data_IF_226347507826
#
_entry.id   IF_226347507826
#
_cell.length_a   1.000
_cell.length_b   1.000
_cell.length_c   1.000
_cell.angle_alpha   90.00
_cell.angle_beta   90.00
_cell.angle_gamma   90.00
#
_symmetry.space_group_name_H-M   'P 1'
#
loop_
_entity.id
_entity.type
_entity.pdbx_description
1 polymer ?
#
# COMPACT_ATOMS: atom_id res chain seq x y z
N UNK A 1 -22.79 77.79 54.03
CA UNK A 1 -21.63 76.94 53.58
C UNK A 1 -21.56 75.87 54.58
N UNK A 2 -22.54 74.80 53.51
CA UNK A 2 -22.69 73.19 53.82
C UNK A 2 -21.26 72.12 53.69
N UNK A 3 -20.55 72.36 54.87
CA UNK A 3 -19.11 71.34 54.37
C UNK A 3 -20.11 69.70 55.13
N UNK A 4 -19.88 68.61 54.09
CA UNK A 4 -20.90 67.42 53.71
C UNK A 4 -19.48 66.85 54.34
N UNK A 5 -19.34 66.19 55.34
CA UNK A 5 -18.99 64.87 56.00
C UNK A 5 -19.40 63.85 55.29
N UNK A 6 -18.39 63.21 54.58
CA UNK A 6 -18.15 61.57 53.65
C UNK A 6 -18.09 60.56 55.00
N UNK A 7 -19.39 59.99 55.57
CA UNK A 7 -18.95 58.60 56.34
C UNK A 7 -18.31 57.80 55.32
N UNK A 8 -17.02 57.84 56.04
CA UNK A 8 -15.91 56.53 55.53
C UNK A 8 -16.52 55.81 56.37
N UNK A 9 -17.70 54.77 56.12
CA UNK A 9 -18.20 53.15 56.60
C UNK A 9 -16.89 52.60 56.38
N UNK A 10 -16.03 52.16 57.65
CA UNK A 10 -15.35 51.37 57.35
C UNK A 10 -16.26 49.89 57.86
N UNK A 11 -15.77 49.21 56.44
CA UNK A 11 -16.20 47.54 56.21
C UNK A 11 -15.32 47.13 57.69
N UNK A 12 -16.56 46.63 58.43
CA UNK A 12 -15.85 45.88 59.65
C UNK A 12 -15.02 44.44 58.90
N UNK A 13 -13.53 44.73 60.01
CA UNK A 13 -12.47 43.64 59.39
C UNK A 13 -13.06 42.11 59.50
N UNK A 14 -13.73 41.95 60.42
CA UNK A 14 -14.63 40.43 60.51
C UNK A 14 -15.57 40.29 59.09
N UNK A 15 -15.92 41.42 58.60
CA UNK A 15 -16.95 41.22 57.34
C UNK A 15 -16.29 41.06 56.04
N UNK A 16 -14.90 41.83 56.10
CA UNK A 16 -13.54 41.65 55.29
C UNK A 16 -12.71 40.52 55.25
N UNK A 17 -12.77 39.75 55.75
CA UNK A 17 -12.07 38.38 56.27
C UNK A 17 -13.07 37.01 56.19
N UNK A 18 -14.71 37.02 56.63
CA UNK A 18 -15.41 36.05 55.81
C UNK A 18 -15.58 36.25 54.61
N UNK A 19 -15.60 37.48 54.09
CA UNK A 19 -15.84 37.11 52.34
C UNK A 19 -14.83 37.03 51.49
N UNK A 20 -13.44 37.54 52.53
CA UNK A 20 -12.14 36.89 51.83
C UNK A 20 -12.20 35.39 51.78
N UNK A 21 -12.43 34.81 52.67
CA UNK A 21 -12.21 32.73 52.71
C UNK A 21 -13.21 32.11 51.90
N UNK A 22 -14.91 32.95 52.13
CA UNK A 22 -15.42 32.61 50.87
C UNK A 22 -14.89 32.43 49.00
N UNK A 23 -14.69 33.59 49.15
CA UNK A 23 -13.46 33.98 47.75
C UNK A 23 -12.49 32.73 47.53
N UNK A 24 -11.66 32.94 48.26
CA UNK A 24 -10.40 31.80 48.07
C UNK A 24 -11.02 30.76 48.44
N UNK A 25 -12.15 30.07 48.86
CA UNK A 25 -12.36 28.75 48.95
C UNK A 25 -13.60 28.56 47.42
N UNK A 26 -13.79 29.40 46.89
CA UNK A 26 -14.70 29.41 45.46
C UNK A 26 -14.03 29.19 44.38
N UNK A 27 -12.69 29.96 44.76
CA UNK A 27 -11.53 30.23 43.67
C UNK A 27 -10.43 28.62 43.26
N UNK A 28 -10.44 28.08 44.53
CA UNK A 28 -9.37 27.02 44.97
C UNK A 28 -10.88 25.77 44.68
N UNK A 29 -12.10 25.68 45.03
CA UNK A 29 -12.41 24.33 44.73
C UNK A 29 -12.46 24.68 42.46
N UNK A 30 -12.51 25.97 42.44
CA UNK A 30 -12.58 26.08 40.87
C UNK A 30 -11.09 25.91 39.63
N UNK A 31 -10.43 26.45 40.69
CA UNK A 31 -9.30 25.93 40.22
C UNK A 31 -8.46 24.58 40.23
N UNK A 32 -8.99 23.83 41.20
CA UNK A 32 -9.14 22.30 41.27
C UNK A 32 -9.81 21.19 40.59
N UNK A 33 -10.76 21.95 40.01
CA UNK A 33 -11.90 21.53 38.66
C UNK A 33 -11.06 21.57 37.69
N UNK A 34 -10.45 22.95 37.20
CA UNK A 34 -9.57 22.95 36.05
C UNK A 34 -8.29 22.35 36.15
N UNK A 35 -7.61 21.84 37.19
CA UNK A 35 -6.37 21.70 37.22
C UNK A 35 -6.98 19.58 37.17
N UNK A 36 -7.79 19.45 37.45
CA UNK A 36 -8.16 17.87 37.42
C UNK A 36 -8.93 17.16 36.24
N UNK A 37 -9.31 18.57 35.80
CA UNK A 37 -10.47 18.39 34.31
C UNK A 37 -9.04 18.25 32.85
N UNK A 38 -7.92 18.76 33.48
CA UNK A 38 -6.26 18.85 32.76
C UNK A 38 -6.03 17.44 32.87
N UNK A 39 -6.02 16.40 33.73
CA UNK A 39 -6.00 15.32 34.35
C UNK A 39 -6.60 14.14 33.77
N UNK A 40 -7.81 14.62 33.05
CA UNK A 40 -8.74 13.59 32.51
C UNK A 40 -8.28 13.19 31.21
N UNK A 41 -7.68 12.35 31.18
CA UNK A 41 -7.29 10.88 30.00
C UNK A 41 -7.43 11.50 28.95
N UNK A 42 -6.23 11.81 28.14
CA UNK A 42 -5.58 11.21 26.25
C UNK A 42 -5.98 9.89 26.86
N UNK A 43 -7.07 10.04 26.03
CA UNK A 43 -6.66 7.81 25.80
C UNK A 43 -5.97 7.30 25.68
N UNK A 44 -5.07 6.65 26.39
CA UNK A 44 -3.23 6.36 25.86
C UNK A 44 -3.34 5.78 24.99
N UNK A 45 -2.66 5.72 24.10
CA UNK A 45 -2.29 4.66 22.95
C UNK A 45 -1.58 3.13 23.62
N UNK A 46 -2.18 2.20 22.90
CA UNK A 46 -1.86 1.25 23.27
C UNK A 46 -0.62 0.65 23.03
N UNK A 47 0.42 -0.01 24.06
CA UNK A 47 1.40 -0.11 24.12
C UNK A 47 1.83 -1.70 23.68
N UNK A 48 2.35 -1.78 22.93
CA UNK A 48 2.56 -2.89 21.52
C UNK A 48 3.90 -2.96 20.99
N UNK A 49 4.40 -4.19 20.59
CA UNK A 49 5.50 -4.62 19.95
C UNK A 49 4.65 -5.33 18.46
N UNK A 50 5.33 -4.50 17.07
CA UNK A 50 4.94 -4.76 16.14
C UNK A 50 6.38 -5.20 15.32
N UNK A 51 6.23 -5.87 14.34
CA UNK A 51 7.09 -6.27 12.92
C UNK A 51 6.76 -6.10 11.99
N UNK A 52 7.49 -5.88 10.64
CA UNK A 52 7.27 -5.14 9.47
C UNK A 52 7.90 -6.08 8.84
N UNK A 53 7.77 -7.44 8.14
CA UNK A 53 8.69 -7.81 7.35
C UNK A 53 8.66 -7.99 6.24
N UNK A 54 9.21 -8.26 5.18
CA UNK A 54 8.80 -8.24 3.44
C UNK A 54 8.20 -10.06 3.25
N UNK A 55 7.54 -9.92 2.67
CA UNK A 55 7.29 -11.86 2.09
C UNK A 55 7.92 -12.04 1.32
N UNK A 56 7.63 -13.08 0.76
CA UNK A 56 8.83 -13.74 -0.42
C UNK A 56 7.77 -12.91 -1.39
N UNK A 57 6.46 -12.09 -1.49
CA UNK A 57 6.45 -11.59 -3.02
C UNK A 57 7.29 -10.14 -2.79
N UNK A 58 8.16 -10.03 -3.10
CA UNK A 58 9.03 -8.73 -3.01
C UNK A 58 8.24 -7.53 -2.48
N UNK A 59 6.96 -7.18 -2.83
CA UNK A 59 6.37 -5.88 -2.97
C UNK A 59 5.03 -6.09 -1.47
N UNK A 60 4.80 -7.17 -1.28
CA UNK A 60 3.82 -7.24 0.53
C UNK A 60 4.73 -7.49 1.43
N UNK A 61 4.05 -7.13 2.56
CA UNK A 61 5.07 -6.77 4.08
C UNK A 61 4.15 -7.53 4.45
N UNK A 62 4.18 -8.28 5.62
CA UNK A 62 4.14 -9.02 7.03
C UNK A 62 3.91 -8.29 8.39
N UNK A 63 2.61 -7.36 8.35
CA UNK A 63 3.19 -6.53 9.81
C UNK A 63 2.30 -7.56 10.56
N UNK A 64 3.26 -7.86 11.82
CA UNK A 64 3.31 -8.86 12.77
C UNK A 64 2.54 -8.23 14.11
N UNK A 65 1.79 -8.65 14.98
CA UNK A 65 1.35 -8.05 16.30
C UNK A 65 2.41 -9.26 17.03
N UNK A 66 3.33 -8.89 17.45
CA UNK A 66 4.33 -9.58 18.43
C UNK A 66 3.76 -9.55 19.50
N UNK A 67 3.56 -8.66 20.73
CA UNK A 67 3.09 -8.58 21.63
C UNK A 67 2.19 -7.47 22.32
N UNK A 68 1.97 -7.42 23.44
CA UNK A 68 1.24 -6.26 24.19
C UNK A 68 -0.37 -6.00 23.84
N UNK A 69 -0.76 -4.68 24.01
CA UNK A 69 -2.26 -4.52 24.41
C UNK A 69 -2.56 -4.67 22.71
N UNK A 70 -4.74 -5.00 22.76
CA UNK A 70 -5.28 -5.52 21.89
C UNK A 70 -5.30 -3.79 21.49
N UNK A 71 -4.91 -4.15 19.74
CA UNK A 71 -5.61 -2.42 18.87
C UNK A 71 -6.50 -2.76 18.12
N UNK A 72 -7.75 -1.23 18.37
CA UNK A 72 -8.47 -0.79 17.78
C UNK A 72 -8.11 -0.91 16.69
N UNK A 73 -8.55 -1.72 15.18
CA UNK A 73 -8.03 -0.84 13.98
C UNK A 73 -9.35 0.10 13.51
N UNK A 74 -10.81 0.27 14.07
CA UNK A 74 -10.88 1.61 13.97
C UNK A 74 -10.08 2.94 14.48
N UNK A 75 -9.42 2.79 15.46
CA UNK A 75 -8.74 4.36 15.61
C UNK A 75 -7.16 3.99 15.32
N UNK A 76 -6.93 3.22 14.54
CA UNK A 76 -5.89 3.31 13.36
C UNK A 76 -5.50 3.44 12.38
N UNK A 77 -4.85 3.97 11.51
CA UNK A 77 -4.24 4.64 10.37
C UNK A 77 -2.98 4.15 10.02
N UNK A 78 -2.57 3.00 8.94
CA UNK A 78 -1.01 3.48 8.79
C UNK A 78 -1.01 4.41 7.57
N UNK A 79 0.33 4.77 7.07
CA UNK A 79 0.69 5.90 6.35
C UNK A 79 1.78 5.42 5.63
N UNK A 80 2.22 5.54 4.42
CA UNK A 80 3.25 5.10 3.90
C UNK A 80 3.08 3.36 3.41
N UNK A 81 1.77 3.12 3.57
CA UNK A 81 1.11 2.05 2.44
C UNK A 81 0.23 1.99 1.54
N UNK A 82 0.22 1.33 0.58
CA UNK A 82 -0.83 1.13 -0.31
C UNK A 82 -2.58 1.48 0.27
N UNK A 83 -2.92 0.41 1.79
CA UNK A 83 -4.19 0.50 2.15
C UNK A 83 -4.02 1.29 3.71
N UNK A 84 -4.03 2.77 3.43
CA UNK A 84 -3.88 3.37 5.05
C UNK A 84 -4.77 2.30 5.97
N UNK A 85 -6.29 1.96 5.41
CA UNK A 85 -7.08 1.46 6.44
C UNK A 85 -7.12 0.18 6.65
N UNK A 86 -5.95 -0.78 6.16
CA UNK A 86 -6.17 -1.71 6.40
C UNK A 86 -6.21 -3.01 7.55
N UNK A 87 -6.21 -2.01 8.72
CA UNK A 87 -6.43 -2.41 9.80
C UNK A 87 -7.97 -2.18 10.13
N UNK A 88 -8.76 -1.84 9.69
CA UNK A 88 -10.39 -0.82 10.10
C UNK A 88 -10.89 -1.63 10.55
N UNK A 89 -11.62 -1.42 11.35
CA UNK A 89 -12.62 -2.71 11.90
C UNK A 89 -12.47 -3.22 12.11
N UNK A 90 -11.01 -4.26 12.46
CA UNK A 90 -10.52 -5.31 13.07
C UNK A 90 -10.27 -5.07 14.74
N UNK A 91 -9.94 -6.40 14.87
CA UNK A 91 -8.96 -6.20 16.49
C UNK A 91 -8.00 -6.59 16.71
N UNK A 92 -6.73 -6.32 16.52
CA UNK A 92 -5.24 -6.59 15.73
C UNK A 92 -4.55 -7.09 17.61
N UNK A 93 -4.43 -8.23 17.44
CA UNK A 93 -4.03 -9.17 18.34
C UNK A 93 -2.64 -9.48 18.32
N UNK A 94 -1.80 -10.37 19.65
CA UNK A 94 -0.64 -10.48 19.67
C UNK A 94 -0.81 -11.83 18.85
N UNK A 95 0.27 -12.05 17.61
CA UNK A 95 0.15 -13.59 16.74
C UNK A 95 -0.35 -13.13 15.77
N UNK A 96 -1.56 -12.21 15.55
CA UNK A 96 -2.15 -11.49 14.19
C UNK A 96 -0.98 -11.05 13.19
N UNK A 97 -1.21 -11.09 12.12
CA UNK A 97 -0.44 -10.63 10.83
C UNK A 97 -1.43 -10.06 9.90
N UNK A 98 -1.33 -8.87 9.63
CA UNK A 98 -2.04 -8.15 8.77
C UNK A 98 -1.08 -7.75 7.12
N UNK A 99 -1.57 -8.08 6.27
CA UNK A 99 -0.77 -7.45 5.07
C UNK A 99 -0.23 -6.05 4.72
N UNK A 100 0.26 -5.65 4.28
CA UNK A 100 1.00 -4.26 3.92
C UNK A 100 1.40 -4.18 2.88
N UNK A 101 0.94 -2.89 1.66
CA UNK A 101 2.50 -2.96 0.37
C UNK A 101 2.64 -1.45 1.01
N UNK A 102 4.00 -1.55 1.49
CA UNK A 102 4.39 0.20 1.26
C UNK A 102 4.88 0.67 -0.14
N UNK A 103 4.68 2.05 0.30
CA UNK A 103 4.77 2.73 -0.90
C UNK A 103 5.47 4.38 -0.50
N UNK A 104 6.16 4.22 0.65
CA UNK A 104 7.25 5.16 0.97
C UNK A 104 8.36 4.59 1.73
N UNK A 105 9.62 4.80 1.91
CA UNK A 105 10.63 4.19 2.56
C UNK A 105 10.11 4.95 4.43
N UNK A 106 9.26 5.32 4.87
CA UNK A 106 8.41 5.42 6.65
C UNK A 106 6.96 5.10 6.12
N UNK A 107 6.96 3.66 6.80
CA UNK A 107 5.79 2.99 7.27
C UNK A 107 5.15 3.35 8.65
N UNK A 108 3.90 4.05 9.02
CA UNK A 108 3.47 4.39 10.15
C UNK A 108 2.23 3.85 10.49
N UNK A 109 2.18 3.14 11.99
CA UNK A 109 0.95 3.19 12.35
C UNK A 109 0.87 4.18 13.60
N UNK A 110 -0.68 4.78 12.83
CA UNK A 110 -1.06 5.89 13.71
C UNK A 110 -2.25 5.60 14.47
N UNK A 111 -2.45 6.12 15.59
CA UNK A 111 -3.50 6.22 16.72
C UNK A 111 -4.13 6.75 16.89
N UNK A 112 -5.29 7.15 16.45
CA UNK A 112 -6.29 8.29 16.76
C UNK A 112 -6.64 8.60 18.23
N UNK A 113 -6.84 8.88 19.35
CA UNK A 113 -7.17 9.05 20.29
C UNK A 113 -8.51 10.13 20.18
N UNK A 114 -9.23 10.58 21.74
CA UNK A 114 -9.94 11.47 21.70
C UNK A 114 -9.77 13.22 20.57
N UNK A 115 -8.77 13.29 21.27
CA UNK A 115 -8.19 14.77 20.63
C UNK A 115 -6.86 15.25 19.63
N UNK A 116 -6.05 13.74 20.37
CA UNK A 116 -4.66 13.58 19.64
C UNK A 116 -3.85 12.34 19.12
N UNK A 117 -3.54 12.57 17.54
CA UNK A 117 -2.72 11.26 17.21
C UNK A 117 -1.35 11.15 17.83
N UNK A 118 -1.44 9.98 17.79
CA UNK A 118 -0.07 9.35 18.50
C UNK A 118 0.78 8.64 16.94
N UNK A 119 1.71 8.13 16.96
CA UNK A 119 2.91 7.26 16.16
C UNK A 119 2.56 5.74 17.36
N UNK A 120 2.59 4.88 17.13
CA UNK A 120 2.68 3.85 17.86
C UNK A 120 3.82 3.09 17.57
N UNK A 121 4.14 3.22 15.95
CA UNK A 121 5.32 2.46 16.06
C UNK A 121 5.68 2.97 14.47
N UNK A 122 7.33 3.51 13.68
CA UNK A 122 7.74 3.65 12.72
C UNK A 122 8.43 2.25 12.13
N UNK A 123 8.22 1.92 10.53
CA UNK A 123 9.04 0.91 10.18
C UNK A 123 9.54 1.63 9.20
N UNK A 124 10.95 1.18 9.07
CA UNK A 124 12.01 1.98 7.81
C UNK A 124 11.84 0.82 6.52
N UNK A 125 11.67 1.16 5.69
CA UNK A 125 11.14 0.27 4.46
C UNK A 125 12.26 0.59 3.35
N UNK A 126 13.29 -0.18 2.90
CA UNK A 126 13.78 -0.08 1.51
C UNK A 126 13.00 0.28 -0.02
N UNK A 127 12.35 0.86 -0.10
CA UNK A 127 11.51 1.05 -1.37
C UNK A 127 11.47 1.49 -2.61
N UNK A 128 13.67 1.06 -2.72
CA UNK A 128 14.28 1.29 -3.89
C UNK A 128 13.98 0.38 -5.21
N UNK A 129 13.09 -1.04 -4.65
CA UNK A 129 12.62 -1.99 -6.07
C UNK A 129 11.24 -2.28 -6.11
N UNK A 130 10.10 -1.11 -4.59
CA UNK A 130 8.42 -1.33 -4.64
C UNK A 130 8.52 -0.42 -5.64
N UNK A 131 7.03 -0.50 -6.17
CA UNK A 131 6.17 0.52 -6.74
C UNK A 131 5.93 1.86 -5.88
N UNK A 132 6.44 2.74 -6.44
CA UNK A 132 6.45 4.30 -6.13
C UNK A 132 4.74 4.52 -6.45
N UNK A 133 4.56 5.59 -5.11
CA UNK A 133 3.19 6.23 -5.88
C UNK A 133 1.41 5.57 -6.14
N UNK A 134 1.78 4.34 -5.84
CA UNK A 134 0.78 3.97 -5.92
C UNK A 134 -0.55 4.23 -5.08
N UNK A 135 -1.63 4.64 -5.58
CA UNK A 135 -3.17 5.21 -5.02
C UNK A 135 -3.40 4.51 -4.01
N UNK A 136 -4.30 4.88 -3.23
CA UNK A 136 -5.04 4.27 -2.23
C UNK A 136 -5.81 2.81 -2.73
N UNK A 137 -5.53 1.75 -1.91
CA UNK A 137 -6.41 0.48 -2.33
C UNK A 137 -7.20 0.47 -1.63
N UNK A 138 -8.09 0.40 -2.68
CA UNK A 138 -9.70 0.33 -1.71
C UNK A 138 -10.89 -0.36 -2.63
N UNK A 139 -10.20 -1.82 -3.41
CA UNK A 139 -10.29 -3.38 -3.58
C UNK A 139 -9.63 -4.82 -2.89
N UNK A 140 -10.09 -5.15 -2.57
CA UNK A 140 -9.51 -6.92 -2.01
C UNK A 140 -9.97 -7.79 -3.27
N UNK A 141 -9.63 -9.29 -2.71
CA UNK A 141 -9.38 -10.22 -3.76
C UNK A 141 -11.49 -10.51 -4.03
N UNK A 142 -12.05 -10.37 -2.58
CA UNK A 142 -13.19 -10.61 -3.28
C UNK A 142 -14.05 -9.67 -4.24
N UNK A 143 -13.86 -8.35 -4.14
CA UNK A 143 -14.13 -7.36 -4.98
C UNK A 143 -13.22 -8.10 -6.73
N UNK A 144 -12.12 -8.35 -6.71
CA UNK A 144 -11.61 -9.29 -8.01
C UNK A 144 -12.60 -10.80 -8.49
N UNK A 145 -12.57 -11.25 -7.48
CA UNK A 145 -13.67 -12.39 -7.69
C UNK A 145 -14.94 -12.07 -8.25
N UNK A 146 -15.59 -10.88 -6.98
CA UNK A 146 -16.97 -10.52 -8.28
C UNK A 146 -16.73 -10.28 -8.94
N UNK A 147 -15.62 -9.07 -9.83
CA UNK A 147 -15.73 -8.64 -11.22
C UNK A 147 -15.39 -9.57 -12.22
N UNK A 148 -14.59 -10.94 -12.09
CA UNK A 148 -13.92 -11.85 -12.93
C UNK A 148 -15.98 -12.78 -12.94
N UNK A 149 -16.88 -13.03 -12.13
CA UNK A 149 -17.49 -14.16 -11.70
C UNK A 149 -19.00 -12.72 -12.48
N UNK A 150 -18.81 -11.56 -13.15
CA UNK A 150 -19.77 -11.14 -13.51
C UNK A 150 -19.42 -11.25 -14.90
N UNK A 151 -18.64 -10.55 -15.46
CA UNK A 151 -17.83 -10.42 -16.94
C UNK A 151 -17.26 -11.50 -17.18
N UNK A 152 -16.81 -12.55 -16.66
CA UNK A 152 -16.18 -13.65 -16.84
C UNK A 152 -14.30 -13.64 -16.83
N UNK A 153 -14.27 -12.35 -17.36
CA UNK A 153 -12.34 -11.48 -17.48
C UNK A 153 -12.37 -10.52 -16.21
N UNK A 154 -11.49 -10.47 -15.77
CA UNK A 154 -10.63 -9.33 -15.28
C UNK A 154 -10.71 -8.00 -15.93
N UNK A 155 -11.67 -6.95 -16.09
CA UNK A 155 -11.56 -5.92 -16.32
C UNK A 155 -11.65 -4.57 -15.07
N UNK A 156 -10.44 -4.00 -15.05
CA UNK A 156 -9.97 -2.75 -14.32
C UNK A 156 -10.07 -1.67 -14.88
N UNK A 157 -10.68 -0.61 -14.29
CA UNK A 157 -10.54 0.84 -15.37
C UNK A 157 -9.97 2.37 -14.36
N UNK A 158 -9.08 2.31 -13.67
CA UNK A 158 -8.93 2.93 -12.71
C UNK A 158 -8.97 2.62 -11.66
N UNK A 159 -9.28 1.28 -11.26
CA UNK A 159 -9.57 0.51 -10.34
C UNK A 159 -8.37 -0.26 -9.47
N UNK A 160 -8.41 0.29 -8.21
CA UNK A 160 -6.96 -0.29 -7.53
C UNK A 160 -7.33 -1.20 -6.59
N UNK A 161 -6.76 -2.48 -6.77
CA UNK A 161 -7.13 -3.77 -6.10
C UNK A 161 -5.24 -4.22 -5.54
N UNK A 162 -6.14 -5.01 -4.61
CA UNK A 162 -4.77 -5.97 -3.62
C UNK A 162 -5.50 -7.72 -4.10
N UNK A 163 -5.03 -8.55 -4.79
CA UNK A 163 -5.15 -9.64 -5.03
C UNK A 163 -4.22 -10.56 -5.92
N UNK A 164 -4.30 -11.81 -5.35
CA UNK A 164 -3.03 -12.85 -6.38
C UNK A 164 -4.30 -13.07 -7.53
N UNK A 165 -4.22 -12.75 -8.71
CA UNK A 165 -5.17 -13.50 -9.79
C UNK A 165 -4.84 -14.89 -9.75
N UNK A 166 -4.63 -15.90 -9.29
CA UNK A 166 -4.64 -16.89 -9.78
C UNK A 166 -5.51 -17.77 -10.54
N UNK A 167 -5.29 -18.89 -11.38
CA UNK A 167 -6.23 -19.93 -11.66
C UNK A 167 -7.32 -20.48 -10.82
N UNK A 168 -7.26 -20.34 -9.32
CA UNK A 168 -7.87 -20.60 -8.64
C UNK A 168 -9.26 -19.81 -8.11
N UNK A 169 -9.28 -18.20 -9.23
CA UNK A 169 -10.22 -17.73 -8.76
C UNK A 169 -10.87 -17.77 -10.19
N UNK A 170 -10.89 -18.76 -10.79
CA UNK A 170 -11.23 -18.89 -11.93
C UNK A 170 -12.16 -20.32 -11.93
N UNK A 171 -13.64 -20.11 -11.22
CA UNK A 171 -14.40 -21.11 -11.13
C UNK A 171 -15.00 -21.43 -12.65
N UNK A 172 -15.06 -20.60 -13.33
CA UNK A 172 -16.09 -20.81 -14.80
C UNK A 172 -15.67 -21.99 -15.62
N UNK A 173 -14.24 -22.33 -15.76
CA UNK A 173 -13.88 -23.27 -16.68
C UNK A 173 -13.69 -22.65 -17.78
N UNK A 174 -13.54 -21.50 -18.13
CA UNK A 174 -13.02 -20.80 -19.73
C UNK A 174 -12.17 -19.81 -18.91
N UNK A 175 -10.68 -19.75 -19.91
CA UNK A 175 -9.74 -18.95 -19.82
C UNK A 175 -10.05 -17.79 -19.56
N UNK A 176 -9.54 -16.85 -18.03
CA UNK A 176 -9.61 -15.76 -17.55
C UNK A 176 -8.86 -14.19 -18.43
N UNK A 177 -9.22 -13.79 -19.25
CA UNK A 177 -8.54 -12.70 -19.90
C UNK A 177 -8.10 -11.49 -18.78
N UNK A 178 -6.94 -11.11 -18.65
CA UNK A 178 -6.83 -9.85 -17.78
C UNK A 178 -7.20 -8.64 -18.28
N UNK A 179 -7.74 -7.32 -18.30
CA UNK A 179 -7.39 -6.50 -19.04
C UNK A 179 -7.56 -5.04 -18.03
N UNK A 180 -6.37 -4.50 -17.60
CA UNK A 180 -5.86 -3.57 -16.75
C UNK A 180 -5.32 -1.90 -17.60
N UNK A 181 -6.68 -0.98 -17.48
CA UNK A 181 -6.27 0.25 -18.17
C UNK A 181 -6.65 1.50 -16.81
N UNK A 182 -6.39 2.70 -17.53
CA UNK A 182 -6.72 4.17 -17.06
C UNK A 182 -6.15 4.10 -15.83
N UNK A 183 -4.60 4.08 -15.89
CA UNK A 183 -4.20 3.89 -14.39
C UNK A 183 -4.67 3.23 -13.60
N UNK A 184 -5.16 2.04 -13.22
CA UNK A 184 -5.53 0.86 -12.67
C UNK A 184 -4.13 0.43 -12.25
N UNK A 185 -4.59 -0.54 -10.78
CA UNK A 185 -3.35 -0.67 -10.29
C UNK A 185 -3.61 -1.90 -9.16
N UNK A 186 -3.09 -3.36 -9.47
CA UNK A 186 -2.95 -4.85 -9.16
C UNK A 186 -1.43 -4.71 -8.65
N UNK A 187 -2.08 -4.97 -7.05
CA UNK A 187 -0.80 -5.57 -6.40
C UNK A 187 -1.16 -7.18 -5.92
N UNK A 188 -0.31 -8.09 -6.05
CA UNK A 188 -1.05 -9.76 -6.37
C UNK A 188 -0.15 -9.72 -7.97
N UNK A 189 0.05 -11.33 -7.68
CA UNK A 189 0.76 -12.21 -8.96
C UNK A 189 -0.58 -12.63 -9.77
N UNK A 190 -0.16 -12.41 -10.72
CA UNK A 190 -1.01 -12.52 -12.34
C UNK A 190 -1.00 -13.92 -12.67
N UNK A 191 -1.32 -14.87 -12.51
CA UNK A 191 -1.39 -16.38 -12.80
C UNK A 191 -2.22 -16.76 -13.92
N UNK A 192 -2.57 -16.86 -14.77
CA UNK A 192 -3.82 -17.05 -15.58
C UNK A 192 -3.52 -18.32 -16.97
N UNK A 193 -4.61 -18.31 -17.73
CA UNK A 193 -4.41 -19.00 -18.46
C UNK A 193 -5.22 -18.60 -20.12
N UNK A 194 -5.69 -17.07 -19.37
CA UNK A 194 -5.84 -16.25 -20.65
C UNK A 194 -5.17 -15.10 -20.57
N UNK A 195 -5.36 -14.48 -22.06
CA UNK A 195 -4.38 -13.03 -22.51
C UNK A 195 -4.39 -11.90 -21.05
N UNK A 196 -3.36 -11.37 -21.18
CA UNK A 196 -3.19 -10.03 -20.17
C UNK A 196 -2.58 -9.03 -21.22
N UNK A 197 -3.67 -7.97 -20.66
CA UNK A 197 -3.34 -6.70 -21.23
C UNK A 197 -3.51 -5.80 -20.36
N UNK A 198 -2.37 -4.96 -20.41
CA UNK A 198 -1.50 -3.73 -19.62
C UNK A 198 -1.40 -2.56 -20.30
N UNK A 199 -2.29 -1.64 -19.97
CA UNK A 199 -2.43 -0.06 -20.45
C UNK A 199 -2.63 0.47 -19.75
N UNK A 200 -1.44 1.34 -19.46
CA UNK A 200 -1.16 2.80 -18.78
C UNK A 200 -1.67 2.38 -17.09
N UNK A 201 -0.90 1.36 -16.52
CA UNK A 201 -1.70 0.45 -15.53
C UNK A 201 -0.15 -0.13 -14.37
N UNK A 202 -0.41 -0.30 -13.63
CA UNK A 202 0.99 -0.80 -12.44
C UNK A 202 0.50 -2.33 -11.55
N UNK A 203 1.37 -3.59 -12.24
CA UNK A 203 1.32 -4.77 -11.36
C UNK A 203 2.44 -4.68 -10.84
N UNK A 204 2.02 -4.84 -9.27
CA UNK A 204 2.89 -4.91 -8.12
C UNK A 204 3.05 -6.54 -7.99
N UNK A 205 3.96 -7.47 -8.72
CA UNK A 205 3.34 -8.63 -8.72
C UNK A 205 3.82 -9.56 -9.73
N UNK A 206 4.42 -10.74 -10.18
CA UNK A 206 4.94 -11.39 -11.05
C UNK A 206 3.69 -11.62 -12.31
N UNK A 207 4.09 -12.06 -13.13
CA UNK A 207 3.15 -11.69 -14.40
C UNK A 207 2.93 -13.44 -15.44
N UNK A 208 2.37 -14.13 -15.01
CA UNK A 208 2.26 -15.39 -15.43
C UNK A 208 1.00 -15.59 -16.39
N UNK A 209 1.29 -16.11 -17.73
CA UNK A 209 0.58 -16.59 -18.15
C UNK A 209 0.49 -17.40 -19.47
N UNK A 210 -0.62 -18.83 -19.17
CA UNK A 210 -1.03 -19.31 -20.42
C UNK A 210 -1.65 -19.29 -21.56
N UNK A 211 -2.27 -17.90 -21.55
CA UNK A 211 -3.10 -17.23 -22.72
C UNK A 211 -2.06 -17.46 -23.77
N UNK A 212 -2.44 -16.84 -24.96
CA UNK A 212 -2.36 -16.46 -26.41
C UNK A 212 -0.84 -15.31 -26.43
N UNK A 213 -1.05 -13.94 -25.62
CA UNK A 213 -0.29 -12.79 -25.55
C UNK A 213 -0.22 -12.88 -24.15
N UNK A 214 0.62 -11.59 -23.83
CA UNK A 214 0.62 -11.02 -22.72
C UNK A 214 1.40 -9.43 -23.64
N UNK A 215 0.56 -8.60 -22.92
CA UNK A 215 0.60 -7.25 -23.80
C UNK A 215 0.68 -5.86 -23.10
N UNK A 216 1.92 -5.35 -22.92
CA UNK A 216 1.94 -4.77 -22.05
C UNK A 216 2.73 -3.10 -22.73
N UNK A 217 1.63 -2.17 -22.84
CA UNK A 217 1.50 -0.47 -23.23
C UNK A 217 1.50 0.61 -22.62
N UNK A 218 1.71 1.68 -23.28
CA UNK A 218 1.31 2.94 -22.82
C UNK A 218 1.47 2.97 -21.18
N UNK A 219 3.04 3.37 -21.31
CA UNK A 219 3.80 3.45 -19.88
C UNK A 219 2.94 2.26 -18.63
N UNK A 220 2.83 1.14 -19.15
CA UNK A 220 2.89 0.44 -17.94
C UNK A 220 3.74 0.30 -17.14
N UNK A 221 3.82 -0.45 -15.76
CA UNK A 221 4.85 -0.90 -14.86
C UNK A 221 4.50 -2.11 -14.51
N UNK A 222 5.65 -2.96 -14.17
CA UNK A 222 5.36 -4.29 -13.56
C UNK A 222 6.80 -4.41 -12.64
N UNK A 223 6.55 -4.63 -11.35
CA UNK A 223 7.36 -4.94 -10.72
C UNK A 223 6.98 -6.14 -9.90
N UNK A 224 7.78 -6.95 -10.77
CA UNK A 224 8.21 -8.52 -10.97
C UNK A 224 8.47 -8.99 -11.81
N UNK A 225 8.78 -10.56 -12.34
CA UNK A 225 8.98 -11.24 -13.65
C UNK A 225 7.39 -11.11 -14.52
N UNK A 226 7.89 -11.07 -15.71
CA UNK A 226 7.14 -11.82 -16.94
C UNK A 226 7.53 -12.96 -17.84
N UNK A 227 6.34 -13.85 -17.64
CA UNK A 227 6.65 -15.32 -17.79
C UNK A 227 5.23 -15.71 -18.82
N UNK A 228 5.59 -16.11 -20.07
CA UNK A 228 4.81 -16.56 -21.10
C UNK A 228 5.07 -18.32 -20.89
N UNK A 229 3.73 -18.91 -20.59
CA UNK A 229 3.83 -20.69 -20.62
C UNK A 229 4.60 -20.53 -22.32
N UNK A 230 4.85 -21.88 -22.79
CA UNK A 230 5.61 -22.49 -23.68
C UNK A 230 4.28 -22.05 -24.86
N UNK A 231 4.64 -21.36 -25.93
CA UNK A 231 4.04 -20.68 -27.12
C UNK A 231 3.40 -19.46 -26.63
N UNK A 232 3.09 -18.65 -25.19
CA UNK A 232 2.80 -17.50 -25.46
C UNK A 232 3.46 -16.26 -25.90
N UNK A 233 2.81 -15.41 -26.31
CA UNK A 233 3.90 -14.46 -26.90
C UNK A 233 4.21 -12.81 -26.11
N UNK A 234 4.99 -12.24 -26.42
CA UNK A 234 5.17 -10.80 -25.00
C UNK A 234 5.61 -9.69 -25.95
N UNK A 235 4.44 -9.12 -25.95
CA UNK A 235 4.68 -7.59 -26.34
C UNK A 235 4.66 -6.56 -25.54
N UNK A 236 6.03 -5.83 -25.40
CA UNK A 236 5.84 -4.75 -24.73
C UNK A 236 6.75 -3.31 -25.49
N UNK A 237 5.82 -2.69 -24.79
CA UNK A 237 5.88 -1.28 -25.73
C UNK A 237 5.60 0.11 -24.91
N UNK A 238 5.24 1.32 -25.60
CA UNK A 238 5.18 2.68 -25.23
C UNK A 238 5.48 2.86 -23.64
N UNK A 239 6.65 2.43 -23.87
CA UNK A 239 7.84 3.88 -22.72
C UNK A 239 7.12 2.68 -21.41
N UNK A 240 6.86 1.38 -21.43
CA UNK A 240 6.65 0.69 -20.16
C UNK A 240 7.96 0.32 -19.74
N UNK A 241 7.77 0.02 -18.08
CA UNK A 241 9.03 -1.19 -17.49
C UNK A 241 8.93 -1.88 -16.71
N UNK A 242 9.70 -2.98 -16.94
CA UNK A 242 9.46 -3.95 -16.27
C UNK A 242 11.04 -4.31 -15.10
N UNK A 243 10.51 -4.48 -13.90
CA UNK A 243 11.70 -4.69 -13.02
C UNK A 243 12.69 -6.04 -12.79
N UNK A 244 11.30 -7.06 -13.12
CA UNK A 244 11.81 -8.16 -12.92
C UNK A 244 12.30 -8.84 -14.66
N UNK A 245 12.44 -10.35 -14.35
CA UNK A 245 13.09 -10.94 -15.58
C UNK A 245 12.15 -11.13 -16.20
N UNK A 246 12.31 -10.91 -17.77
CA UNK A 246 11.18 -11.59 -18.83
C UNK A 246 11.42 -12.72 -19.76
N UNK A 247 10.28 -13.73 -19.52
CA UNK A 247 10.73 -15.09 -20.37
C UNK A 247 9.60 -15.16 -20.93
N UNK A 248 10.68 -15.99 -22.43
CA UNK A 248 10.05 -16.36 -23.31
C UNK A 248 10.41 -17.87 -23.83
N UNK A 249 9.98 -19.16 -23.69
CA UNK A 249 9.79 -20.60 -24.50
C UNK A 249 8.57 -20.23 -25.36
N UNK A 250 9.91 -20.82 -26.76
CA UNK A 250 8.56 -20.97 -27.78
C UNK A 250 7.60 -19.95 -28.61
N UNK A 251 7.54 -18.82 -27.93
CA UNK A 251 6.52 -18.16 -28.13
C UNK A 251 7.69 -16.67 -28.86
N UNK A 252 6.93 -15.89 -29.36
CA UNK A 252 7.46 -14.45 -30.03
C UNK A 252 7.82 -13.37 -28.90
N UNK A 253 8.63 -12.23 -28.65
CA UNK A 253 8.73 -11.69 -27.99
C UNK A 253 9.19 -10.03 -28.56
N UNK A 254 8.51 -8.87 -28.40
CA UNK A 254 8.42 -7.94 -29.14
C UNK A 254 8.24 -7.13 -28.19
N UNK A 255 9.59 -6.23 -28.48
CA UNK A 255 10.11 -5.02 -27.45
C UNK A 255 10.24 -3.35 -28.28
N UNK A 256 9.41 -2.68 -27.79
CA UNK A 256 9.58 -0.97 -28.43
C UNK A 256 9.62 0.02 -27.65
N UNK A 257 10.76 0.34 -26.93
CA UNK A 257 10.54 1.53 -26.59
C UNK A 257 9.82 1.12 -25.16
N UNK A 258 10.92 0.21 -24.66
CA UNK A 258 10.67 -0.13 -23.04
C UNK A 258 12.22 -0.49 -22.35
N UNK A 259 11.85 -0.16 -21.04
CA UNK A 259 13.21 -0.79 -19.72
C UNK A 259 12.56 -2.07 -19.56
N UNK A 260 13.50 -2.83 -19.63
CA UNK A 260 13.29 -3.96 -18.78
C UNK A 260 14.86 -4.30 -17.67
N UNK A 261 14.61 -3.86 -16.19
CA UNK A 261 15.86 -4.03 -15.24
C UNK A 261 16.55 -5.30 -15.18
N UNK A 262 15.60 -6.28 -14.87
CA UNK A 262 15.80 -8.02 -14.78
C UNK A 262 16.56 -8.41 -16.33
N UNK A 263 16.45 -9.30 -16.47
CA UNK A 263 17.02 -10.76 -17.23
C UNK A 263 16.21 -10.94 -18.31
N UNK A 264 16.32 -10.78 -19.67
CA UNK A 264 15.32 -11.51 -20.81
C UNK A 264 16.27 -12.61 -21.04
N UNK A 265 15.46 -14.28 -20.97
CA UNK A 265 15.21 -15.03 -21.31
C UNK A 265 14.61 -15.49 -22.30
N UNK A 266 14.94 -15.27 -23.59
CA UNK A 266 14.71 -15.68 -24.95
C UNK A 266 15.40 -16.38 -26.40
N UNK A 267 15.21 -17.70 -26.97
CA UNK A 267 15.71 -17.75 -28.05
C UNK A 267 16.22 -16.09 -29.46
N UNK A 268 17.24 -15.77 -29.63
CA UNK A 268 17.15 -14.60 -30.75
C UNK A 268 16.26 -14.56 -31.70
N UNK A 269 16.02 -15.68 -32.12
CA UNK A 269 14.98 -15.94 -33.73
C UNK A 269 13.62 -15.63 -32.93
N UNK A 270 13.35 -15.36 -32.08
CA UNK A 270 11.52 -15.23 -32.00
C UNK A 270 11.91 -13.66 -30.75
N UNK A 271 12.71 -12.98 -31.64
CA UNK A 271 12.90 -11.72 -30.91
C UNK A 271 12.46 -10.76 -31.75
N UNK A 272 12.06 -9.62 -32.19
CA UNK A 272 11.22 -8.53 -32.53
C UNK A 272 11.02 -7.01 -32.57
N UNK A 273 10.48 -6.10 -32.78
CA UNK A 273 10.58 -5.02 -32.19
C UNK A 273 11.61 -3.89 -31.41
N UNK A 274 12.41 -4.75 -31.61
CA UNK A 274 13.88 -3.85 -30.61
C UNK A 274 13.82 -2.62 -30.82
N UNK A 275 13.20 -1.73 -31.00
CA UNK A 275 13.67 0.02 -31.14
C UNK A 275 13.34 0.62 -29.83
N UNK A 276 14.58 1.25 -29.40
CA UNK A 276 14.71 1.99 -28.15
C UNK A 276 14.54 0.99 -26.93
N UNK A 277 14.94 -0.08 -26.63
CA UNK A 277 14.91 -1.05 -26.08
C UNK A 277 16.17 -0.82 -25.03
N UNK A 278 15.67 -0.94 -23.42
CA UNK A 278 17.21 -0.69 -22.62
C UNK A 278 16.78 -2.23 -21.79
N UNK A 279 17.98 -2.72 -21.63
CA UNK A 279 17.45 -4.93 -21.85
C UNK A 279 18.90 -4.78 -20.47
N UNK A 280 18.57 -5.57 -19.10
CA UNK A 280 19.12 -6.01 -18.17
C UNK A 280 20.08 -5.15 -17.34
N UNK A 281 20.46 -5.56 -16.30
CA UNK A 281 20.74 -4.43 -15.53
C UNK A 281 22.19 -3.41 -15.71
N UNK A 282 22.55 -3.66 -16.84
CA UNK A 282 23.38 -2.48 -17.70
C UNK A 282 23.10 -1.90 -18.38
N UNK A 283 21.23 -1.87 -18.83
CA UNK A 283 21.05 -0.78 -19.96
C UNK A 283 21.50 -1.25 -21.36
N UNK A 284 21.43 -2.10 -21.96
CA UNK A 284 22.01 -2.92 -22.98
C UNK A 284 20.96 -2.47 -24.13
N UNK A 285 21.36 -2.24 -24.75
CA UNK A 285 20.16 -2.34 -26.54
C UNK A 285 20.33 -3.55 -26.99
N UNK A 286 19.13 -4.09 -27.72
CA UNK A 286 18.34 -5.53 -28.14
C UNK A 286 19.65 -5.72 -28.54
N UNK A 287 20.67 -5.05 -29.22
CA UNK A 287 21.82 -5.96 -30.15
C UNK A 287 23.09 -5.69 -29.58
N UNK A 288 23.29 -5.38 -28.21
CA UNK A 288 24.21 -5.59 -27.83
C UNK A 288 24.11 -6.83 -26.66
N UNK A 289 22.84 -6.42 -26.24
CA UNK A 289 22.51 -7.64 -24.97
C UNK A 289 22.72 -9.35 -25.14
N UNK A 290 23.22 -9.77 -24.07
CA UNK A 290 23.04 -11.35 -24.23
C UNK A 290 21.66 -11.91 -23.71
N UNK A 291 20.95 -12.32 -24.62
CA UNK A 291 19.98 -13.55 -24.27
C UNK A 291 20.34 -14.60 -23.29
N UNK A 292 19.60 -14.72 -22.20
CA UNK A 292 19.70 -16.08 -21.85
C UNK A 292 18.68 -17.30 -22.61
N UNK A 293 19.09 -18.21 -22.58
CA UNK A 293 18.34 -19.87 -22.38
C UNK A 293 16.80 -19.72 -21.78
N UNK A 294 15.75 -19.60 -22.11
CA UNK A 294 14.74 -19.92 -21.14
C UNK A 294 15.09 -20.91 -20.46
N UNK A 295 15.57 -22.34 -20.48
CA UNK A 295 15.63 -23.16 -19.84
C UNK A 295 16.31 -23.22 -18.84
N UNK A 296 16.88 -21.71 -18.59
CA UNK A 296 17.85 -21.40 -17.23
C UNK A 296 17.48 -20.73 -16.47
N UNK A 297 15.97 -19.88 -16.24
CA UNK A 297 15.18 -19.57 -15.61
C UNK A 297 14.79 -20.33 -14.20
N UNK A 298 15.37 -19.59 -13.09
CA UNK A 298 14.97 -20.78 -12.10
C UNK A 298 13.79 -20.61 -11.08
N UNK A 299 13.42 -19.17 -11.38
CA UNK A 299 11.90 -18.59 -10.58
C UNK A 299 12.79 -18.32 -8.81
#
# INVERSE_FOLDING_TARGET
MITGQIDHRGISPVIGVALLVVIVTIVSVTVAYIALGLADETDPQPTVALELEQTDNNVVFELRHQSGEIIDGSKTRLVGVGDEDALKGERFQAGEVVQVVPVNDEVKLIWSGENTDHTIQTFDVDTSTLPHDIPNIDQECDWVRQNIDANGNLDMSGDNAICDVTEDVNTGGSPVNIDLASDSVLVGDIDNDGDVDLDSSVVAGDVTSAGSDIVVTTSSNIYGDVVASPGTNIDIDGNSNVTGDVVVDGGSLSLDTVDIEGHVYANPGDISGCSNAELGPNDESCGAYSYRDPSNYDG
#
